data_IF_350471895897
#
_entry.id   IF_350471895897
#
_cell.length_a   1.000
_cell.length_b   1.000
_cell.length_c   1.000
_cell.angle_alpha   90.00
_cell.angle_beta   90.00
_cell.angle_gamma   90.00
#
_symmetry.space_group_name_H-M   'P 1'
#
loop_
_entity.id
_entity.type
_entity.pdbx_description
1 polymer ?
#
# COMPACT_ATOMS: atom_id res chain seq x y z
N UNK A 1 -25.88 12.83 26.05
CA UNK A 1 -24.56 12.94 25.35
C UNK A 1 -23.41 13.15 25.18
N UNK A 2 -21.78 12.73 24.62
CA UNK A 2 -22.53 12.18 23.54
C UNK A 2 -21.99 10.71 23.44
N UNK A 3 -21.93 10.28 21.87
CA UNK A 3 -21.32 9.08 21.49
C UNK A 3 -21.29 8.79 20.01
N UNK A 4 -20.14 9.63 19.92
CA UNK A 4 -20.09 9.72 18.07
C UNK A 4 -19.40 8.33 17.98
N UNK A 5 -20.04 7.61 17.35
CA UNK A 5 -19.64 6.51 16.53
C UNK A 5 -18.84 6.56 15.37
N UNK A 6 -17.45 7.08 15.36
CA UNK A 6 -16.81 7.71 13.85
C UNK A 6 -16.94 6.20 12.88
N UNK A 7 -17.42 6.36 12.09
CA UNK A 7 -17.72 5.09 10.58
C UNK A 7 -16.26 4.17 10.56
N UNK A 8 -16.65 3.47 9.54
CA UNK A 8 -15.88 2.13 9.76
C UNK A 8 -15.69 2.63 8.13
N UNK A 9 -14.43 2.86 7.51
CA UNK A 9 -14.27 3.23 6.33
C UNK A 9 -14.08 1.51 5.67
N UNK A 10 -14.88 0.98 5.12
CA UNK A 10 -14.88 -0.40 3.61
C UNK A 10 -13.74 0.27 2.69
N UNK A 11 -12.57 -0.32 2.98
CA UNK A 11 -11.64 -0.08 1.87
C UNK A 11 -12.24 -1.04 0.63
N UNK A 12 -12.69 -0.33 -0.36
CA UNK A 12 -13.17 -0.67 -1.49
C UNK A 12 -12.03 -1.12 -2.72
N UNK A 13 -11.41 -2.16 -2.22
CA UNK A 13 -10.56 -3.22 -3.35
C UNK A 13 -10.72 -2.76 -4.72
N UNK A 14 -10.26 -1.54 -5.44
CA UNK A 14 -10.38 -2.11 -6.73
C UNK A 14 -9.70 -2.87 -7.44
N UNK A 15 -9.95 -4.41 -7.54
CA UNK A 15 -9.04 -4.99 -8.75
C UNK A 15 -9.26 -4.88 -9.76
N UNK A 16 -8.23 -4.20 -10.35
CA UNK A 16 -8.26 -3.96 -11.59
C UNK A 16 -7.53 -5.08 -12.32
N UNK A 17 -8.69 -5.67 -12.98
CA UNK A 17 -8.84 -6.83 -14.30
C UNK A 17 -8.30 -6.32 -15.54
N UNK A 18 -6.55 -6.08 -15.20
CA UNK A 18 -5.43 -6.60 -16.17
C UNK A 18 -6.16 -7.54 -17.42
N UNK A 19 -6.69 -7.31 -18.68
CA UNK A 19 -6.59 -8.20 -19.73
C UNK A 19 -5.54 -8.13 -20.23
N UNK A 20 -5.00 -9.74 -21.06
CA UNK A 20 -3.93 -9.68 -21.83
C UNK A 20 -4.27 -9.26 -22.83
N UNK A 21 -3.54 -8.34 -23.50
CA UNK A 21 -3.69 -7.92 -25.10
C UNK A 21 -3.67 -8.92 -25.63
N UNK A 22 -4.24 -9.24 -26.98
CA UNK A 22 -3.88 -10.34 -27.84
C UNK A 22 -3.20 -9.13 -29.60
N UNK A 23 -2.05 -9.13 -29.21
CA UNK A 23 -1.49 -8.96 -30.47
C UNK A 23 -1.83 -9.06 -31.82
N UNK A 24 -2.77 -7.68 -32.12
CA UNK A 24 -2.80 -7.81 -33.70
C UNK A 24 -1.39 -7.63 -34.61
N UNK A 25 -0.88 -8.26 -35.36
CA UNK A 25 -0.68 -8.58 -36.71
C UNK A 25 -0.58 -9.57 -37.60
N UNK A 26 -0.83 -9.09 -38.53
CA UNK A 26 -0.93 -9.65 -40.05
C UNK A 26 -1.68 -9.36 -41.29
N UNK A 27 -1.84 -8.66 -41.73
CA UNK A 27 -2.38 -8.21 -42.69
C UNK A 27 -1.91 -8.73 -44.17
N UNK A 28 -2.67 -8.23 -44.88
CA UNK A 28 -2.32 -8.46 -46.28
C UNK A 28 -1.73 -9.58 -47.35
N UNK A 29 -2.13 -9.27 -48.70
CA UNK A 29 -1.40 -9.90 -50.34
C UNK A 29 -1.95 -11.79 -50.68
N UNK A 30 -2.36 -12.27 -51.43
CA UNK A 30 -2.59 -11.44 -52.48
C UNK A 30 -3.26 -12.16 -53.18
N UNK A 31 -4.25 -12.05 -54.33
CA UNK A 31 -5.38 -12.12 -55.39
C UNK A 31 -4.43 -12.52 -56.16
N UNK A 32 -4.42 -13.89 -57.23
CA UNK A 32 -4.10 -14.42 -58.23
C UNK A 32 -4.88 -15.78 -58.59
N UNK A 33 -5.85 -14.86 -60.20
CA UNK A 33 -5.72 -15.66 -61.41
C UNK A 33 -5.64 -15.01 -62.55
N UNK A 34 -5.83 -15.46 -63.21
CA UNK A 34 -5.69 -16.98 -64.13
C UNK A 34 -4.68 -17.63 -64.95
N UNK A 35 -4.74 -18.81 -65.50
CA UNK A 35 -4.57 -19.32 -66.56
C UNK A 35 -5.36 -20.29 -67.36
N UNK A 36 -5.22 -20.05 -68.64
CA UNK A 36 -6.25 -20.35 -69.98
C UNK A 36 -5.19 -21.10 -70.79
N UNK A 37 -4.80 -22.90 -71.12
CA UNK A 37 -5.10 -23.74 -71.90
C UNK A 37 -5.13 -24.74 -71.90
N UNK A 38 -6.12 -25.99 -72.65
CA UNK A 38 -5.82 -25.52 -74.43
C UNK A 38 -6.62 -26.51 -74.56
N UNK A 39 -7.75 -26.32 -75.67
CA UNK A 39 -8.79 -27.46 -76.09
C UNK A 39 -8.00 -28.26 -77.62
N UNK A 40 -7.67 -29.69 -77.14
CA UNK A 40 -7.00 -30.09 -78.07
C UNK A 40 -8.32 -31.47 -78.24
N UNK A 41 -9.11 -30.87 -79.20
CA UNK A 41 -9.14 -32.65 -79.81
C UNK A 41 -8.21 -33.70 -80.58
N UNK A 42 -9.15 -34.80 -79.85
CA UNK A 42 -8.88 -35.98 -81.19
C UNK A 42 -9.00 -37.18 -80.37
N UNK A 43 -10.28 -38.08 -80.62
CA UNK A 43 -10.16 -39.15 -81.25
C UNK A 43 -9.81 -40.58 -80.61
N UNK A 44 -11.16 -41.28 -80.93
CA UNK A 44 -11.09 -42.65 -80.83
C UNK A 44 -9.54 -43.21 -80.08
N UNK A 45 -10.14 -43.93 -78.83
CA UNK A 45 -9.96 -45.29 -78.56
C UNK A 45 -11.09 -46.07 -78.62
N UNK A 46 -10.40 -47.23 -78.99
CA UNK A 46 -11.61 -48.66 -79.64
C UNK A 46 -11.96 -49.19 -77.91
N UNK A 47 -13.17 -49.29 -78.36
CA UNK A 47 -13.63 -50.55 -77.58
C UNK A 47 -12.46 -52.08 -77.50
N UNK A 48 -11.50 -51.95 -76.53
CA UNK A 48 -10.85 -53.66 -76.19
C UNK A 48 -11.33 -53.82 -74.68
N UNK A 49 -11.65 -55.07 -74.87
CA UNK A 49 -11.84 -56.14 -73.96
C UNK A 49 -12.08 -56.00 -72.09
N UNK A 50 -13.33 -55.93 -72.08
CA UNK A 50 -13.49 -56.00 -70.58
C UNK A 50 -13.49 -57.17 -70.04
N UNK A 51 -12.10 -57.38 -70.07
CA UNK A 51 -11.94 -58.47 -68.95
C UNK A 51 -12.10 -58.05 -67.27
N UNK A 52 -12.68 -58.69 -66.80
CA UNK A 52 -12.90 -58.65 -65.63
C UNK A 52 -12.68 -57.80 -64.53
N UNK A 53 -13.13 -56.76 -64.38
CA UNK A 53 -12.74 -55.82 -62.97
C UNK A 53 -13.13 -56.82 -61.66
N UNK A 54 -12.21 -57.17 -61.07
CA UNK A 54 -12.42 -57.42 -60.06
C UNK A 54 -12.96 -56.60 -58.80
N UNK A 55 -14.30 -56.41 -59.05
CA UNK A 55 -14.96 -55.32 -58.01
C UNK A 55 -14.84 -55.66 -56.25
N UNK A 56 -14.61 -57.10 -55.87
CA UNK A 56 -14.52 -57.16 -54.96
C UNK A 56 -13.09 -57.08 -54.22
N UNK A 57 -12.29 -57.44 -54.96
CA UNK A 57 -10.45 -56.37 -54.71
C UNK A 57 -10.60 -55.44 -54.32
N UNK A 58 -11.53 -54.66 -55.29
CA UNK A 58 -11.61 -52.50 -55.00
C UNK A 58 -12.14 -52.01 -53.79
N UNK A 59 -13.34 -53.32 -53.27
CA UNK A 59 -14.01 -52.98 -52.26
C UNK A 59 -13.56 -53.48 -50.67
N UNK A 60 -12.91 -54.62 -50.75
CA UNK A 60 -11.77 -54.80 -49.90
C UNK A 60 -10.59 -53.94 -49.88
N UNK A 61 -10.03 -53.35 -50.78
CA UNK A 61 -9.23 -52.44 -50.41
C UNK A 61 -9.78 -51.30 -49.86
N UNK A 62 -10.36 -50.41 -50.49
CA UNK A 62 -11.26 -49.27 -50.08
C UNK A 62 -11.78 -49.41 -48.20
N UNK A 63 -12.07 -50.85 -47.98
CA UNK A 63 -12.36 -50.91 -46.40
C UNK A 63 -11.76 -51.11 -45.88
N UNK A 64 -10.24 -51.05 -45.95
CA UNK A 64 -8.61 -51.56 -45.44
C UNK A 64 -8.62 -50.09 -45.37
N UNK A 65 -8.10 -49.19 -46.41
CA UNK A 65 -8.07 -48.15 -46.63
C UNK A 65 -8.47 -47.16 -45.85
N UNK A 66 -10.41 -47.44 -45.30
CA UNK A 66 -10.81 -46.45 -44.27
C UNK A 66 -10.53 -47.17 -43.25
N UNK A 67 -10.26 -48.16 -42.79
CA UNK A 67 -9.95 -48.33 -41.35
C UNK A 67 -8.70 -48.23 -41.20
N UNK A 68 -8.00 -48.21 -41.46
CA UNK A 68 -6.44 -47.80 -41.84
C UNK A 68 -6.25 -46.29 -41.02
N UNK A 69 -7.17 -45.58 -42.17
CA UNK A 69 -7.36 -43.90 -41.58
C UNK A 69 -7.68 -43.64 -40.65
N UNK A 70 -8.97 -44.35 -40.42
CA UNK A 70 -9.37 -43.83 -39.21
C UNK A 70 -8.91 -44.33 -37.61
N UNK A 71 -7.79 -45.61 -37.90
CA UNK A 71 -7.20 -46.07 -36.52
C UNK A 71 -6.30 -44.68 -36.62
N UNK A 72 -5.16 -44.01 -37.77
CA UNK A 72 -4.52 -43.58 -37.85
C UNK A 72 -4.85 -42.01 -36.91
N UNK A 73 -6.04 -41.65 -37.51
CA UNK A 73 -6.85 -40.50 -37.14
C UNK A 73 -7.08 -40.20 -35.49
N UNK A 74 -7.90 -41.62 -35.24
CA UNK A 74 -7.99 -41.99 -33.43
C UNK A 74 -6.66 -41.63 -32.95
N UNK A 75 -5.42 -42.43 -33.14
CA UNK A 75 -4.28 -42.28 -32.56
C UNK A 75 -3.85 -41.18 -32.83
N UNK A 76 -3.52 -40.44 -33.71
CA UNK A 76 -3.04 -39.23 -33.73
C UNK A 76 -4.15 -38.06 -32.63
N UNK A 77 -5.38 -38.18 -32.47
CA UNK A 77 -5.91 -37.39 -31.57
C UNK A 77 -5.66 -37.64 -29.99
N UNK A 78 -5.97 -38.91 -29.60
CA UNK A 78 -5.42 -39.32 -28.63
C UNK A 78 -4.07 -38.94 -27.83
N UNK A 79 -3.09 -38.63 -29.07
CA UNK A 79 -1.89 -38.92 -28.97
C UNK A 79 -1.41 -37.50 -28.68
N UNK A 80 -2.41 -36.79 -29.52
CA UNK A 80 -2.56 -35.39 -28.72
C UNK A 80 -3.14 -34.29 -27.77
N UNK A 81 -4.32 -35.58 -27.14
CA UNK A 81 -4.97 -35.38 -26.19
C UNK A 81 -3.97 -35.19 -24.79
N UNK A 82 -3.16 -36.50 -25.24
CA UNK A 82 -2.35 -36.66 -23.86
C UNK A 82 -1.17 -36.03 -23.60
N UNK A 83 -0.59 -35.57 -24.55
CA UNK A 83 0.22 -34.28 -24.53
C UNK A 83 -0.41 -32.68 -24.24
N UNK A 84 -1.31 -33.04 -24.40
CA UNK A 84 -2.33 -31.10 -24.26
C UNK A 84 -2.69 -31.43 -22.47
N UNK A 85 -2.85 -33.14 -21.90
CA UNK A 85 -3.42 -33.09 -20.89
C UNK A 85 -1.75 -32.99 -20.07
N UNK A 86 -1.05 -33.63 -20.23
CA UNK A 86 0.43 -33.22 -19.79
C UNK A 86 1.14 -32.31 -19.15
N UNK A 87 0.85 -31.24 -20.51
CA UNK A 87 0.96 -29.82 -20.50
C UNK A 87 0.19 -28.79 -19.38
N UNK A 88 -1.25 -29.23 -18.90
CA UNK A 88 -1.89 -28.76 -18.28
C UNK A 88 -1.88 -29.22 -16.85
N UNK A 89 -1.30 -30.52 -16.34
CA UNK A 89 -0.70 -31.03 -15.20
C UNK A 89 0.39 -30.26 -14.75
N UNK A 90 1.10 -30.27 -15.90
CA UNK A 90 3.04 -29.46 -15.77
C UNK A 90 2.23 -27.66 -15.17
N UNK A 91 1.49 -27.09 -16.01
CA UNK A 91 1.02 -26.01 -15.49
C UNK A 91 -0.11 -25.73 -14.15
N UNK A 92 -0.38 -26.71 -13.97
CA UNK A 92 -1.08 -26.90 -12.53
C UNK A 92 -0.01 -27.39 -11.19
N UNK A 93 0.75 -28.30 -11.37
CA UNK A 93 2.05 -28.12 -10.34
C UNK A 93 2.62 -27.15 -10.45
N UNK A 94 2.99 -26.48 -11.14
CA UNK A 94 3.73 -24.97 -11.67
C UNK A 94 2.55 -23.82 -10.49
N UNK A 95 1.43 -23.91 -10.74
CA UNK A 95 0.37 -23.04 -10.13
C UNK A 95 0.37 -23.54 -8.68
N UNK A 96 0.67 -24.77 -8.46
CA UNK A 96 0.47 -24.94 -6.97
C UNK A 96 1.65 -24.93 -6.23
N UNK A 97 3.13 -24.79 -6.47
CA UNK A 97 4.00 -24.40 -5.85
C UNK A 97 4.06 -22.72 -5.52
N UNK A 98 3.68 -22.14 -6.90
CA UNK A 98 3.45 -20.63 -6.61
C UNK A 98 2.74 -20.27 -5.72
N UNK A 99 1.64 -20.82 -5.78
CA UNK A 99 0.42 -20.62 -4.53
C UNK A 99 0.55 -20.61 -3.19
N UNK A 100 1.68 -22.00 -3.07
CA UNK A 100 2.10 -22.44 -1.64
C UNK A 100 3.40 -21.34 -1.10
N UNK A 101 4.09 -20.43 -1.88
CA UNK A 101 5.40 -19.90 -2.08
C UNK A 101 4.57 -18.24 -1.87
N UNK A 102 3.79 -18.02 -2.33
CA UNK A 102 2.83 -16.66 -2.06
C UNK A 102 2.18 -17.11 -0.47
N UNK A 103 1.44 -17.92 -0.18
CA UNK A 103 0.90 -18.12 1.11
C UNK A 103 2.04 -18.13 2.20
N UNK A 104 3.41 -18.86 2.04
CA UNK A 104 4.44 -18.56 2.99
C UNK A 104 4.91 -17.00 2.90
N UNK A 105 4.86 -16.50 1.70
CA UNK A 105 5.24 -14.93 1.72
C UNK A 105 4.44 -13.76 2.52
N UNK A 106 3.34 -14.41 2.32
CA UNK A 106 2.43 -13.88 2.99
C UNK A 106 2.08 -13.98 4.62
N UNK A 107 2.36 -14.99 4.84
CA UNK A 107 2.58 -15.09 6.53
C UNK A 107 3.76 -14.62 6.63
N UNK A 108 4.98 -14.77 6.37
CA UNK A 108 6.22 -13.79 6.57
C UNK A 108 5.99 -12.57 6.33
N UNK A 109 5.03 -11.68 5.56
CA UNK A 109 4.88 -10.24 6.30
C UNK A 109 3.75 -10.30 7.08
N UNK A 110 2.65 -10.96 7.68
CA UNK A 110 2.10 -10.78 8.35
C UNK A 110 2.92 -10.95 9.88
N UNK A 111 3.77 -11.48 9.98
CA UNK A 111 5.01 -11.50 11.16
C UNK A 111 5.65 -10.27 11.49
N UNK A 112 6.07 -9.58 10.10
CA UNK A 112 6.48 -8.39 10.18
C UNK A 112 5.34 -7.24 10.50
N UNK A 113 4.47 -7.32 9.92
CA UNK A 113 3.21 -6.49 10.39
C UNK A 113 3.15 -6.51 11.61
N UNK A 114 3.28 -7.68 12.68
CA UNK A 114 3.37 -8.20 14.08
C UNK A 114 3.76 -6.93 14.60
N UNK A 115 5.38 -7.73 14.63
CA UNK A 115 6.14 -6.84 15.14
C UNK A 115 6.45 -5.27 14.98
N UNK A 116 6.45 -5.28 13.78
CA UNK A 116 5.93 -3.43 13.77
C UNK A 116 5.14 -2.46 14.36
N UNK A 117 4.01 -2.97 14.58
CA UNK A 117 2.53 -2.69 15.12
C UNK A 117 3.05 -2.83 16.48
N UNK A 118 3.66 -3.98 17.38
CA UNK A 118 4.42 -3.53 18.51
C UNK A 118 5.43 -2.60 19.03
N UNK A 119 6.21 -2.66 17.93
CA UNK A 119 7.34 -1.36 17.96
C UNK A 119 6.65 -0.15 18.15
N UNK A 120 5.63 0.33 17.19
CA UNK A 120 5.13 1.95 17.15
C UNK A 120 4.43 2.08 18.24
N UNK A 121 3.50 0.68 19.05
CA UNK A 121 2.86 1.10 20.28
C UNK A 121 4.15 1.43 21.28
N UNK A 122 5.10 0.43 21.57
CA UNK A 122 6.25 1.21 22.61
C UNK A 122 7.16 2.59 22.47
N UNK A 123 7.20 3.03 20.81
CA UNK A 123 7.58 4.31 20.57
C UNK A 123 6.54 5.42 21.00
N UNK A 124 5.63 5.44 20.69
CA UNK A 124 4.35 6.22 21.14
C UNK A 124 4.18 5.93 22.92
N UNK A 125 4.41 4.78 23.50
CA UNK A 125 4.49 5.20 24.67
C UNK A 125 5.44 5.47 25.61
N UNK A 126 6.93 5.74 24.93
CA UNK A 126 8.21 6.55 25.03
C UNK A 126 7.66 7.55 24.87
N UNK A 127 7.23 7.94 24.00
CA UNK A 127 6.95 9.47 23.30
C UNK A 127 6.09 10.50 24.61
N UNK A 128 5.10 9.23 25.09
CA UNK A 128 3.99 9.98 25.61
C UNK A 128 4.84 10.01 26.95
N UNK A 129 5.95 9.17 27.44
CA UNK A 129 6.42 9.30 29.15
C UNK A 129 7.14 10.98 28.80
N UNK A 130 8.13 10.78 27.59
CA UNK A 130 9.16 11.92 27.43
C UNK A 130 8.62 13.33 27.35
N UNK A 131 6.89 12.90 26.96
CA UNK A 131 6.13 14.35 27.30
C UNK A 131 5.93 14.92 28.22
N UNK A 132 5.27 13.83 29.30
CA UNK A 132 5.01 13.73 30.25
C UNK A 132 6.52 14.51 31.39
N UNK A 133 7.81 13.79 31.28
CA UNK A 133 8.92 14.46 31.83
C UNK A 133 9.14 15.48 31.52
N UNK A 134 9.16 15.86 29.89
CA UNK A 134 9.30 17.54 29.49
C UNK A 134 8.32 18.40 30.44
N UNK A 135 7.20 18.02 30.48
CA UNK A 135 5.95 19.22 31.03
C UNK A 135 6.50 19.06 32.38
N UNK A 136 7.20 18.12 33.17
CA UNK A 136 7.33 17.68 34.49
C UNK A 136 8.36 19.08 35.36
N UNK A 137 9.32 18.72 34.15
CA UNK A 137 10.56 19.68 33.91
C UNK A 137 10.25 21.15 33.47
N UNK A 138 9.50 21.54 32.44
CA UNK A 138 9.08 22.70 32.28
C UNK A 138 8.01 23.64 33.43
N UNK A 139 7.42 22.33 33.87
CA UNK A 139 6.72 23.34 35.56
C UNK A 139 7.83 23.59 36.29
N UNK A 140 8.64 22.45 36.97
CA UNK A 140 9.72 22.35 38.00
C UNK A 140 10.81 24.05 37.49
N UNK A 141 11.01 24.39 36.38
CA UNK A 141 11.90 25.33 35.85
C UNK A 141 11.02 26.51 36.56
N UNK A 142 10.19 26.40 36.27
CA UNK A 142 8.90 28.09 36.40
C UNK A 142 8.32 27.93 37.61
N UNK A 143 8.26 27.07 38.43
CA UNK A 143 8.08 26.76 39.67
C UNK A 143 8.19 28.07 40.91
N UNK A 144 9.34 28.68 40.62
CA UNK A 144 9.57 29.69 41.52
C UNK A 144 9.06 31.06 40.46
N UNK A 145 8.79 30.85 39.37
CA UNK A 145 8.98 32.22 38.40
C UNK A 145 7.87 32.64 38.58
N UNK A 146 7.56 33.96 38.02
CA UNK A 146 6.41 35.09 38.41
C UNK A 146 6.39 35.24 36.91
N UNK A 147 5.66 35.69 35.62
CA UNK A 147 5.27 36.24 34.76
C UNK A 147 4.28 37.48 34.59
N UNK A 148 4.93 38.66 34.93
CA UNK A 148 3.74 39.99 34.91
C UNK A 148 4.29 40.36 33.78
N UNK A 149 2.68 40.65 33.07
CA UNK A 149 2.54 41.08 31.77
C UNK A 149 1.55 42.61 32.17
N UNK A 150 2.55 43.75 31.00
CA UNK A 150 2.51 45.02 30.86
C UNK A 150 2.53 45.61 32.31
N UNK A 151 3.45 45.54 33.30
CA UNK A 151 4.62 45.67 33.99
C UNK A 151 4.90 47.68 33.85
N UNK A 152 4.09 48.59 34.27
CA UNK A 152 4.40 50.10 33.86
C UNK A 152 5.80 50.19 34.03
N UNK A 153 6.48 50.67 33.20
CA UNK A 153 7.76 50.96 32.65
C UNK A 153 7.91 53.08 32.37
N UNK A 154 8.64 53.29 33.64
CA UNK A 154 9.56 54.42 32.80
C UNK A 154 10.70 54.20 32.61
N UNK A 155 11.28 55.45 31.61
CA UNK A 155 12.79 55.38 30.99
C UNK A 155 13.66 55.99 32.02
N UNK A 156 14.46 54.68 32.50
CA UNK A 156 15.66 55.08 33.66
C UNK A 156 15.43 54.21 34.98
N UNK A 157 14.18 53.63 34.60
CA UNK A 157 13.60 53.23 36.48
C UNK A 157 14.30 51.98 36.72
N UNK A 158 15.00 51.60 37.71
CA UNK A 158 14.71 50.53 38.63
C UNK A 158 13.64 49.44 38.60
N UNK A 159 13.72 48.89 37.51
CA UNK A 159 12.20 47.70 37.72
C UNK A 159 12.16 46.69 38.57
N UNK A 160 13.65 46.68 39.74
CA UNK A 160 13.53 45.69 40.57
C UNK A 160 13.49 46.42 41.82
N UNK A 161 13.38 47.27 41.79
CA UNK A 161 13.03 48.11 43.36
C UNK A 161 11.66 48.46 42.66
N UNK A 162 11.14 49.05 41.87
CA UNK A 162 9.77 49.15 41.61
C UNK A 162 8.77 47.69 42.07
N UNK A 163 9.57 46.56 41.74
CA UNK A 163 8.54 45.66 42.04
C UNK A 163 8.86 45.19 43.20
N UNK A 164 9.64 45.02 44.25
CA UNK A 164 10.25 44.83 45.82
C UNK A 164 8.92 45.82 46.21
N UNK A 165 8.90 47.06 45.71
CA UNK A 165 7.87 48.34 46.87
C UNK A 165 6.93 47.80 46.32
N UNK A 166 6.50 47.43 45.00
CA UNK A 166 4.92 47.01 44.48
C UNK A 166 4.22 45.87 45.74
N UNK A 167 5.14 44.60 46.00
CA UNK A 167 5.71 43.47 46.59
C UNK A 167 4.79 43.75 47.81
N UNK A 168 6.13 44.64 48.32
CA UNK A 168 6.16 44.90 50.05
C UNK A 168 4.60 45.62 50.22
N UNK A 169 3.95 46.42 49.49
CA UNK A 169 3.08 47.36 49.85
C UNK A 169 1.61 46.59 50.01
N UNK A 170 1.77 45.78 48.45
CA UNK A 170 0.42 45.07 48.48
C UNK A 170 0.10 43.84 48.86
N UNK A 171 1.39 43.17 48.77
CA UNK A 171 1.22 41.56 49.72
C UNK A 171 2.16 41.42 50.91
N UNK A 172 2.87 42.03 51.54
CA UNK A 172 3.20 42.78 52.70
C UNK A 172 4.42 41.23 52.93
N UNK A 173 5.12 40.90 51.91
CA UNK A 173 5.88 40.13 51.51
C UNK A 173 7.22 40.23 51.08
N UNK A 174 8.27 39.93 52.23
CA UNK A 174 9.57 40.54 52.21
C UNK A 174 10.38 39.61 50.92
N UNK A 175 10.48 40.50 49.99
CA UNK A 175 11.41 39.63 48.71
C UNK A 175 12.59 40.06 48.30
N UNK A 176 13.95 39.25 48.29
CA UNK A 176 15.17 39.45 47.92
C UNK A 176 15.21 39.33 46.19
N UNK A 177 15.27 40.42 45.71
CA UNK A 177 15.46 40.48 44.16
C UNK A 177 16.88 39.42 43.72
N UNK A 178 16.03 38.42 42.71
CA UNK A 178 17.13 37.27 42.72
C UNK A 178 16.75 37.46 40.56
N UNK A 179 17.77 38.64 40.21
CA UNK A 179 17.31 38.07 38.81
C UNK A 179 16.57 39.27 38.09
N UNK A 180 16.37 39.57 37.23
CA UNK A 180 15.34 39.81 36.10
C UNK A 180 15.78 39.57 34.54
N UNK A 181 15.63 39.03 34.07
CA UNK A 181 16.11 38.73 32.68
C UNK A 181 14.95 39.79 31.69
N UNK A 182 15.40 40.85 31.53
CA UNK A 182 14.71 41.91 30.16
C UNK A 182 14.39 40.64 29.11
N UNK A 183 13.25 39.95 28.70
CA UNK A 183 13.52 39.66 27.23
C UNK A 183 12.38 40.74 26.80
N UNK A 184 12.47 40.76 24.91
CA UNK A 184 12.22 41.96 24.46
C UNK A 184 10.72 41.80 24.39
N UNK A 185 9.91 40.75 24.95
CA UNK A 185 8.49 41.36 24.94
C UNK A 185 8.52 41.63 26.47
N UNK A 186 7.25 42.69 26.37
CA UNK A 186 7.05 43.56 27.23
C UNK A 186 6.62 42.66 28.85
N UNK A 187 6.68 40.95 29.09
CA UNK A 187 6.67 40.72 30.38
C UNK A 187 7.74 40.65 31.09
N UNK A 188 7.73 40.73 32.47
CA UNK A 188 8.86 40.38 33.36
C UNK A 188 8.74 39.67 33.82
N UNK A 189 10.09 38.57 33.83
CA UNK A 189 10.28 37.40 34.95
C UNK A 189 10.59 37.62 36.21
N UNK A 190 10.17 37.56 37.19
CA UNK A 190 10.61 37.25 38.39
C UNK A 190 10.99 36.14 39.24
N UNK A 191 11.74 35.57 39.71
CA UNK A 191 12.09 34.70 40.48
C UNK A 191 12.01 34.94 41.98
N UNK A 192 11.52 34.14 42.65
CA UNK A 192 10.99 34.12 44.19
C UNK A 192 11.38 32.85 44.44
N UNK A 193 12.29 33.20 45.85
CA UNK A 193 12.67 32.45 46.63
C UNK A 193 12.34 31.00 46.87
N UNK A 194 11.06 31.60 47.30
CA UNK A 194 9.71 30.47 48.24
C UNK A 194 8.46 30.39 47.21
N UNK A 195 7.91 29.11 46.83
CA UNK A 195 6.71 28.93 46.45
C UNK A 195 5.79 29.65 46.90
N UNK A 196 5.74 29.50 48.30
CA UNK A 196 4.66 29.82 48.89
C UNK A 196 4.33 31.43 48.76
N UNK A 197 5.31 32.37 48.70
CA UNK A 197 5.56 33.73 48.61
C UNK A 197 4.93 34.20 47.00
N UNK A 198 5.29 33.14 46.07
CA UNK A 198 4.55 33.45 44.63
C UNK A 198 3.09 32.78 45.03
N UNK A 199 2.85 31.95 45.43
CA UNK A 199 1.39 31.58 45.83
C UNK A 199 0.57 33.28 46.28
N UNK A 200 1.04 33.38 47.58
CA UNK A 200 0.45 34.68 48.45
C UNK A 200 0.40 35.84 46.96
N UNK A 201 1.25 35.94 46.65
CA UNK A 201 1.88 37.43 45.45
C UNK A 201 0.03 36.98 44.38
N UNK A 202 -0.02 35.67 43.85
CA UNK A 202 0.06 35.18 42.79
C UNK A 202 -2.16 35.73 43.26
N UNK A 203 -2.15 34.84 44.56
CA UNK A 203 -3.75 34.90 45.06
C UNK A 203 -4.69 36.26 45.56
N UNK A 204 -3.51 37.40 45.31
CA UNK A 204 -3.86 38.64 45.66
C UNK A 204 -4.29 39.31 44.31
N UNK A 205 -3.64 38.74 43.37
CA UNK A 205 -3.86 39.47 41.90
C UNK A 205 -5.41 38.74 41.31
N UNK A 206 -6.09 38.00 42.06
CA UNK A 206 -7.62 37.45 41.67
C UNK A 206 -8.64 38.32 42.56
N UNK A 207 -9.02 39.78 41.79
CA UNK A 207 -10.12 39.72 42.68
C UNK A 207 -11.16 39.12 42.14
#
# INVERSE_FOLDING_TARGET
MPGDNKGVRTVQTMLASKRPGSNDSSKDSTKEKPSKQNKRSHSDVANESVEGIDLTGIQNDLSEIKKSLEEKITSKFECKIREANGKLDDKLDTLMIENEDLRERIRAKDRVIENLVEKVGDNNNRCIDALKLANYNEQYSRKHNIRMLNFPEKRGENLKKAFVELVNSDCNANIEPRILEKKVTRSLFVKVRNTDTKIRIMRQQDP
#
